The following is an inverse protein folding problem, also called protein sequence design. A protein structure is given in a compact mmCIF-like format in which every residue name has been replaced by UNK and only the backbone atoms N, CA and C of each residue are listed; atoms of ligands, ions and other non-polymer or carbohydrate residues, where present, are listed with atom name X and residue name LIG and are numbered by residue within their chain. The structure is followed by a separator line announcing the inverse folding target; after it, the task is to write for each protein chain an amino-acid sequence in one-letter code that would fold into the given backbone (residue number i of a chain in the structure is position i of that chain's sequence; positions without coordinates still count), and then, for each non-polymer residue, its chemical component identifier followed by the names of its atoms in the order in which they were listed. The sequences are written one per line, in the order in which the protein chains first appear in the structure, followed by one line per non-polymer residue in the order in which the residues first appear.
data_IF_512929638924
#
_entry.id   IF_512929638924
#
_cell.length_a   1.000
_cell.length_b   1.000
_cell.length_c   1.000
_cell.angle_alpha   90.00
_cell.angle_beta   90.00
_cell.angle_gamma   90.00
#
_symmetry.space_group_name_H-M   'P 1'
#
loop_
_entity.id
_entity.type
_entity.pdbx_description
1 polymer ?
#
# COMPACT_ATOMS: atom_id res chain seq x y z
N UNK A 1 -5.52 41.28 -34.10
CA UNK A 1 -6.10 39.77 -34.00
C UNK A 1 -5.29 39.33 -33.37
N UNK A 2 -4.91 39.43 -32.07
CA UNK A 2 -3.70 38.63 -31.60
C UNK A 2 -4.10 37.29 -31.26
N UNK A 3 -2.79 36.20 -31.71
CA UNK A 3 -2.76 35.36 -32.03
C UNK A 3 -3.58 34.29 -31.16
N UNK A 4 -4.78 33.91 -30.74
CA UNK A 4 -5.14 33.45 -29.55
C UNK A 4 -4.96 31.75 -29.44
N UNK A 5 -4.46 31.23 -30.98
CA UNK A 5 -4.18 30.04 -30.91
C UNK A 5 -2.93 29.60 -30.13
N UNK A 6 -1.88 30.76 -30.19
CA UNK A 6 -0.43 30.35 -29.62
C UNK A 6 -0.59 30.42 -28.05
N UNK A 7 -1.58 31.42 -27.06
CA UNK A 7 -2.13 31.17 -26.03
C UNK A 7 -2.47 29.60 -25.19
N UNK A 8 -3.71 29.34 -26.31
CA UNK A 8 -4.78 28.10 -26.16
C UNK A 8 -3.29 26.60 -25.94
N UNK A 9 -2.81 26.60 -27.29
CA UNK A 9 -1.47 25.81 -27.20
C UNK A 9 -0.61 25.53 -26.00
N UNK A 10 0.00 26.92 -25.74
CA UNK A 10 0.23 27.21 -24.65
C UNK A 10 0.13 26.23 -23.15
N UNK A 11 -0.87 27.12 -23.16
CA UNK A 11 -2.25 26.39 -21.70
C UNK A 11 -1.98 25.02 -21.59
N UNK A 12 -2.57 24.43 -23.07
CA UNK A 12 -2.62 23.04 -22.99
C UNK A 12 -1.72 22.09 -22.75
N UNK A 13 -0.40 23.10 -23.30
CA UNK A 13 1.07 22.25 -22.83
C UNK A 13 1.31 22.72 -21.40
N UNK A 14 1.38 23.54 -21.06
CA UNK A 14 1.71 23.75 -19.52
C UNK A 14 0.61 22.99 -18.31
N UNK A 15 -0.73 22.96 -18.97
CA UNK A 15 -1.71 22.08 -17.84
C UNK A 15 -1.13 20.73 -18.11
N UNK A 16 -1.15 19.76 -19.43
CA UNK A 16 -0.28 18.80 -19.60
C UNK A 16 0.86 18.53 -18.74
N UNK A 17 1.88 19.24 -18.21
CA UNK A 17 2.68 19.32 -17.53
C UNK A 17 2.68 18.84 -16.21
N UNK A 18 1.54 19.82 -15.61
CA UNK A 18 0.90 19.92 -14.41
C UNK A 18 0.27 18.60 -14.06
N UNK A 19 -0.70 18.27 -15.38
CA UNK A 19 -0.94 17.17 -14.95
C UNK A 19 -0.09 15.50 -14.54
N UNK A 20 0.80 15.28 -15.58
CA UNK A 20 1.90 14.53 -15.75
C UNK A 20 2.29 14.47 -14.18
N UNK A 21 2.84 15.89 -13.84
CA UNK A 21 3.52 15.71 -12.24
C UNK A 21 2.64 15.47 -11.62
N UNK A 22 1.81 15.59 -11.16
CA UNK A 22 0.23 15.33 -10.37
C UNK A 22 0.08 13.69 -10.80
N UNK A 23 -0.07 13.43 -11.83
CA UNK A 23 -0.21 11.89 -12.03
C UNK A 23 0.73 10.71 -11.55
N UNK A 24 1.71 11.54 -10.87
CA UNK A 24 3.21 10.59 -10.75
C UNK A 24 3.77 10.99 -9.53
N UNK A 25 2.88 11.93 -8.78
CA UNK A 25 3.26 12.03 -7.59
C UNK A 25 2.85 11.47 -6.61
N UNK A 26 3.97 11.11 -5.29
CA UNK A 26 4.26 9.57 -4.37
C UNK A 26 3.91 10.02 -3.21
N UNK A 27 2.81 9.28 -2.15
CA UNK A 27 2.91 9.39 -0.68
C UNK A 27 3.47 7.81 -0.72
N UNK A 28 3.95 7.82 0.52
CA UNK A 28 4.80 6.56 0.96
C UNK A 28 3.96 6.16 2.25
N UNK A 29 3.13 5.16 2.88
CA UNK A 29 2.88 5.17 3.97
C UNK A 29 3.47 4.12 4.84
N UNK A 30 4.02 3.94 5.82
CA UNK A 30 4.65 3.03 6.82
C UNK A 30 3.28 2.84 8.02
N UNK A 31 2.89 1.76 7.75
CA UNK A 31 1.69 0.80 8.48
C UNK A 31 2.50 0.09 9.58
N UNK A 32 1.87 0.40 10.88
CA UNK A 32 1.61 -0.50 11.67
C UNK A 32 2.64 0.04 13.17
N UNK A 33 3.20 -0.54 14.02
CA UNK A 33 3.68 0.24 15.22
C UNK A 33 4.99 0.09 15.05
N UNK A 34 5.36 1.11 15.76
CA UNK A 34 6.95 1.85 15.42
C UNK A 34 8.13 0.72 15.90
N UNK A 35 8.88 0.72 15.00
CA UNK A 35 9.29 -0.55 14.67
C UNK A 35 11.26 0.22 14.75
N UNK A 36 11.71 -0.38 15.05
CA UNK A 36 13.31 0.36 15.42
C UNK A 36 14.02 0.33 13.42
N UNK A 37 13.57 -0.97 13.06
CA UNK A 37 13.92 -0.72 11.19
C UNK A 37 13.48 0.11 10.50
N UNK A 38 12.49 0.50 11.13
CA UNK A 38 12.30 2.28 10.03
C UNK A 38 13.14 2.89 10.12
N UNK A 39 14.59 3.23 10.88
CA UNK A 39 15.38 4.23 10.69
C UNK A 39 16.54 3.32 9.71
N UNK A 40 16.03 2.46 9.47
CA UNK A 40 16.86 1.87 8.01
C UNK A 40 16.30 2.09 6.83
N UNK A 41 14.69 1.68 7.18
CA UNK A 41 13.59 1.77 5.55
C UNK A 41 13.28 3.23 5.46
N UNK A 42 12.97 4.33 6.43
CA UNK A 42 12.61 5.54 6.00
C UNK A 42 13.59 6.47 5.43
N UNK A 43 15.08 6.61 5.58
CA UNK A 43 15.84 7.08 4.46
C UNK A 43 15.29 6.84 3.11
N UNK A 44 15.07 5.91 2.63
CA UNK A 44 15.18 5.37 1.62
C UNK A 44 13.62 5.57 0.78
N UNK A 45 12.82 5.37 1.58
CA UNK A 45 11.37 5.86 1.36
C UNK A 45 11.55 7.89 1.27
N UNK A 46 12.08 8.57 1.93
CA UNK A 46 12.01 9.71 1.94
C UNK A 46 12.85 10.23 0.52
N UNK A 47 14.22 9.11 0.36
CA UNK A 47 14.67 9.55 -0.68
C UNK A 47 14.54 9.52 -1.93
N UNK A 48 13.41 8.58 -2.06
CA UNK A 48 12.56 8.32 -3.39
C UNK A 48 11.77 9.17 -3.53
N UNK A 49 11.08 9.78 -2.47
CA UNK A 49 9.82 11.20 -2.79
C UNK A 49 10.77 12.20 -2.90
N UNK A 50 11.46 12.36 -2.65
CA UNK A 50 12.53 13.63 -2.81
C UNK A 50 13.02 13.64 -4.18
N UNK A 51 13.81 12.57 -4.35
CA UNK A 51 14.33 12.27 -5.92
C UNK A 51 13.45 12.29 -7.06
N UNK A 52 12.01 12.19 -6.88
CA UNK A 52 10.77 11.88 -7.66
C UNK A 52 10.97 13.53 -8.17
N UNK A 53 10.60 14.16 -8.98
CA UNK A 53 10.80 15.35 -10.03
C UNK A 53 9.54 16.15 -9.61
N UNK A 54 8.58 15.68 -8.66
CA UNK A 54 7.33 15.94 -8.32
C UNK A 54 7.38 15.73 -6.48
N UNK A 55 7.78 15.67 -5.94
CA UNK A 55 8.36 15.81 -4.66
C UNK A 55 7.54 16.70 -3.71
N UNK A 56 6.88 17.76 -4.38
CA UNK A 56 6.44 18.93 -3.96
C UNK A 56 5.07 18.55 -3.54
N UNK A 57 4.02 17.58 -4.37
CA UNK A 57 3.09 16.65 -4.29
C UNK A 57 3.07 15.30 -3.64
N UNK A 58 3.87 14.90 -2.94
CA UNK A 58 4.04 14.12 -2.69
C UNK A 58 4.33 13.98 -0.71
N UNK A 59 4.45 13.12 0.14
CA UNK A 59 4.49 12.96 1.53
C UNK A 59 5.00 11.30 1.93
N UNK A 60 5.98 11.60 3.10
CA UNK A 60 5.52 10.23 3.54
C UNK A 60 5.23 10.52 4.89
N UNK A 61 3.86 9.15 4.88
CA UNK A 61 3.21 9.29 6.26
C UNK A 61 3.43 8.22 7.37
N UNK A 62 3.67 8.39 8.77
CA UNK A 62 4.31 7.16 9.58
C UNK A 62 3.13 7.45 9.90
N UNK A 63 2.25 6.01 9.83
CA UNK A 63 1.17 5.78 10.86
C UNK A 63 1.04 4.64 11.65
N UNK A 64 1.30 4.88 12.92
CA UNK A 64 1.67 4.12 14.43
C UNK A 64 0.35 3.96 14.90
N UNK A 65 0.44 3.46 16.26
CA UNK A 65 -0.44 3.20 17.20
C UNK A 65 0.06 4.88 18.49
N UNK A 66 -1.07 5.06 19.12
CA UNK A 66 -1.22 5.55 20.24
C UNK A 66 -0.07 5.59 21.25
N UNK A 67 0.03 4.49 21.77
CA UNK A 67 0.62 3.99 22.58
C UNK A 67 2.72 3.36 22.40
N UNK A 68 3.13 3.72 20.81
CA UNK A 68 4.02 3.16 20.19
C UNK A 68 5.42 4.47 21.03
N UNK A 69 6.84 3.90 21.02
CA UNK A 69 7.71 4.31 21.63
C UNK A 69 8.35 5.58 20.24
N UNK A 70 7.81 7.05 20.22
CA UNK A 70 8.12 7.79 19.25
C UNK A 70 9.54 8.35 19.53
N UNK A 71 10.88 7.61 19.86
CA UNK A 71 11.62 7.73 20.31
C UNK A 71 12.52 7.20 19.07
N UNK A 72 11.30 5.88 18.51
CA UNK A 72 11.83 5.38 17.31
C UNK A 72 12.01 6.42 15.80
N UNK A 73 11.15 7.34 16.03
CA UNK A 73 11.04 8.11 14.77
C UNK A 73 11.54 9.57 14.88
N UNK A 74 11.81 10.07 15.88
CA UNK A 74 12.39 11.26 16.25
C UNK A 74 13.43 11.96 15.49
N UNK A 75 14.18 11.16 14.97
CA UNK A 75 15.10 11.90 13.58
C UNK A 75 14.04 12.51 12.57
N UNK A 76 12.84 11.60 12.34
CA UNK A 76 12.56 11.74 11.10
C UNK A 76 11.27 12.88 11.33
N UNK A 77 10.83 13.48 12.50
CA UNK A 77 9.49 14.45 12.75
C UNK A 77 9.98 15.83 12.08
N UNK A 78 11.03 16.33 12.04
CA UNK A 78 11.48 17.62 11.68
C UNK A 78 11.71 17.58 10.03
N UNK A 79 11.13 16.56 9.30
CA UNK A 79 11.51 16.46 7.68
C UNK A 79 9.63 17.34 7.25
N UNK A 80 9.81 18.28 6.82
CA UNK A 80 8.69 18.92 6.37
C UNK A 80 7.99 17.52 4.79
N UNK A 81 8.57 16.68 4.38
CA UNK A 81 7.74 15.74 3.70
C UNK A 81 7.62 14.69 4.43
N UNK A 82 7.62 14.50 6.20
CA UNK A 82 7.29 13.67 7.13
C UNK A 82 6.00 13.90 7.34
N UNK A 83 4.62 13.48 7.85
CA UNK A 83 3.81 13.54 8.39
C UNK A 83 3.37 12.37 9.52
N UNK A 84 3.18 12.77 10.78
CA UNK A 84 2.80 11.66 11.36
C UNK A 84 1.61 11.62 12.20
N UNK A 85 0.92 10.06 11.57
CA UNK A 85 -0.42 9.84 11.78
C UNK A 85 -0.59 8.98 13.31
N UNK A 86 -1.12 9.70 14.49
CA UNK A 86 -1.16 8.63 15.48
C UNK A 86 -2.60 7.84 15.72
N UNK A 87 -2.80 6.76 15.68
CA UNK A 87 -4.06 6.39 15.89
C UNK A 87 -4.30 5.57 17.16
N UNK A 88 -5.52 5.91 17.93
CA UNK A 88 -5.86 5.92 18.92
C UNK A 88 -6.65 4.48 19.18
N UNK A 89 -6.63 2.86 19.79
CA UNK A 89 -6.91 2.12 19.60
C UNK A 89 -8.79 2.18 20.44
N UNK A 90 -8.88 2.96 21.05
CA UNK A 90 -10.63 3.50 21.49
C UNK A 90 -11.53 4.25 20.34
N UNK A 91 -10.48 4.64 19.31
CA UNK A 91 -11.31 4.26 18.21
C UNK A 91 -12.26 3.23 16.95
N UNK A 92 -11.52 2.30 17.81
CA UNK A 92 -11.84 0.82 17.09
C UNK A 92 -12.79 0.26 17.90
N UNK A 93 -14.03 0.72 18.85
CA UNK A 93 -14.72 0.84 20.21
C UNK A 93 -15.80 -0.02 19.60
N UNK A 94 -15.93 -0.32 18.43
CA UNK A 94 -16.91 -1.11 18.11
C UNK A 94 -17.31 -3.15 18.35
N UNK A 95 -16.08 -3.41 18.78
CA UNK A 95 -15.32 -4.77 18.67
C UNK A 95 -14.61 -5.18 19.59
N UNK A 96 -13.96 -4.90 20.48
CA UNK A 96 -13.20 -5.16 22.01
C UNK A 96 -13.76 -6.42 22.26
N UNK A 97 -14.74 -6.94 21.65
CA UNK A 97 -15.25 -8.38 22.34
C UNK A 97 -14.32 -9.52 21.41
N UNK A 98 -13.34 -9.47 21.17
CA UNK A 98 -12.60 -11.09 21.03
C UNK A 98 -11.35 -11.09 22.14
N UNK A 99 -11.84 -11.73 23.14
CA UNK A 99 -11.13 -12.28 24.41
C UNK A 99 -10.10 -13.45 23.45
N UNK A 100 -9.54 -13.36 22.44
CA UNK A 100 -8.49 -14.40 22.53
C UNK A 100 -6.87 -13.66 23.11
N UNK A 101 -6.60 -14.68 23.21
CA UNK A 101 -5.46 -14.24 24.45
C UNK A 101 -4.64 -14.10 23.37
N UNK A 102 -4.44 -13.63 22.25
CA UNK A 102 -3.43 -12.84 21.48
C UNK A 102 -3.87 -11.12 21.14
N UNK A 103 -4.53 -10.50 22.40
CA UNK A 103 -4.94 -8.85 21.97
C UNK A 103 -6.12 -8.75 21.16
N UNK A 104 -5.88 -7.98 21.08
CA UNK A 104 -7.12 -6.75 20.21
C UNK A 104 -7.16 -7.58 18.82
N UNK A 105 -7.95 -7.29 18.06
CA UNK A 105 -7.92 -8.15 16.64
C UNK A 105 -7.03 -7.44 15.48
N UNK A 106 -5.85 -7.81 15.16
CA UNK A 106 -4.40 -7.86 14.38
C UNK A 106 -5.54 -7.16 13.16
N UNK A 107 -6.59 -7.89 12.65
CA UNK A 107 -6.60 -7.32 10.76
C UNK A 107 -7.63 -5.36 11.07
N UNK A 108 -8.15 -5.75 12.12
CA UNK A 108 -9.08 -3.92 12.45
C UNK A 108 -7.46 -2.96 12.02
N UNK A 109 -6.50 -3.72 13.21
CA UNK A 109 -5.68 -2.72 13.41
C UNK A 109 -4.47 -2.16 12.30
N UNK A 110 -4.17 -3.41 11.50
CA UNK A 110 -3.81 -3.04 10.19
C UNK A 110 -4.49 -2.03 8.80
N UNK A 111 -5.36 -2.17 8.55
CA UNK A 111 -6.92 -1.60 8.31
C UNK A 111 -6.81 0.00 8.76
N UNK A 112 -6.99 -0.09 10.19
CA UNK A 112 -7.40 1.59 10.22
C UNK A 112 -6.22 2.35 10.13
N UNK A 113 -4.69 2.00 10.49
CA UNK A 113 -3.49 2.70 10.38
C UNK A 113 -3.25 2.73 8.85
N UNK A 114 -3.47 1.61 7.88
CA UNK A 114 -3.41 2.14 6.56
C UNK A 114 -4.47 3.13 5.96
N UNK A 115 -5.94 3.11 6.51
CA UNK A 115 -6.75 3.92 6.06
C UNK A 115 -6.38 5.46 6.52
N UNK A 116 -6.14 5.70 7.63
CA UNK A 116 -5.97 6.54 8.50
C UNK A 116 -4.76 7.42 7.80
N UNK A 117 -3.65 6.42 7.36
CA UNK A 117 -2.06 6.66 6.84
C UNK A 117 -2.49 7.52 5.51
N UNK A 118 -3.77 6.85 4.72
CA UNK A 118 -3.53 7.09 3.45
C UNK A 118 -4.87 8.32 3.47
N UNK A 119 -5.35 9.11 4.30
CA UNK A 119 -5.73 9.89 4.78
C UNK A 119 -5.19 11.30 4.47
N UNK A 120 -4.02 11.38 4.67
CA UNK A 120 -2.67 11.62 5.00
C UNK A 120 -1.98 11.95 3.84
N UNK A 121 -2.31 11.22 2.60
CA UNK A 121 -1.44 11.20 1.39
C UNK A 121 -2.05 12.16 0.56
N UNK A 122 -0.70 12.94 0.02
CA UNK A 122 -0.87 14.03 -0.61
C UNK A 122 -0.79 14.05 -2.06
N UNK A 123 0.20 13.07 -2.32
CA UNK A 123 0.35 11.78 -3.96
C UNK A 123 -0.87 11.41 -4.36
N UNK A 124 -0.61 11.76 -5.49
CA UNK A 124 -2.17 10.94 -6.36
C UNK A 124 -1.95 9.68 -6.68
N UNK A 125 -0.36 8.82 -6.49
CA UNK A 125 -0.28 7.39 -6.23
C UNK A 125 0.21 7.27 -4.63
N UNK A 126 -0.33 6.20 -3.97
CA UNK A 126 0.21 5.61 -2.75
C UNK A 126 1.34 4.61 -2.94
N UNK A 127 2.03 4.19 -1.86
CA UNK A 127 2.66 3.05 -1.61
C UNK A 127 2.72 2.87 -0.01
N UNK A 128 1.74 1.90 0.06
CA UNK A 128 1.91 1.13 1.68
C UNK A 128 2.85 0.22 1.81
N UNK A 129 3.45 -0.10 2.74
CA UNK A 129 4.44 -0.39 3.42
C UNK A 129 4.15 -1.07 5.18
N UNK A 130 4.74 -2.01 5.69
CA UNK A 130 5.11 -2.54 7.08
C UNK A 130 6.36 -1.79 7.76
N UNK A 131 5.65 -1.41 8.95
CA UNK A 131 6.45 -0.85 9.50
C UNK A 131 7.89 -1.56 10.14
N UNK A 132 7.73 -2.85 9.95
CA UNK A 132 9.02 -3.59 10.54
C UNK A 132 9.69 -4.45 9.39
N UNK A 133 9.43 -3.81 8.11
CA UNK A 133 10.03 -4.03 6.83
C UNK A 133 10.85 -3.25 6.41
N UNK A 134 11.17 -3.49 5.02
CA UNK A 134 12.43 -2.49 4.55
C UNK A 134 12.28 -3.19 2.94
N UNK A 135 12.06 -1.91 2.07
CA UNK A 135 11.89 -1.79 0.87
C UNK A 135 13.32 -1.11 0.30
N UNK A 136 14.93 -1.12 0.06
CA UNK A 136 15.76 -0.24 -0.56
C UNK A 136 15.53 -0.01 -2.05
N UNK A 137 14.99 -0.70 -2.79
CA UNK A 137 15.33 -0.74 -4.11
C UNK A 137 13.14 -0.48 -4.19
N UNK A 138 12.69 0.53 -3.46
CA UNK A 138 11.17 1.17 -3.57
C UNK A 138 10.97 1.75 -5.16
N UNK A 139 11.69 2.18 -5.44
CA UNK A 139 12.39 3.16 -7.14
C UNK A 139 11.63 2.58 -8.09
N UNK A 140 12.10 0.40 -7.77
CA UNK A 140 11.46 -0.07 -9.16
C UNK A 140 10.19 -0.47 -9.30
N UNK A 141 9.20 -0.42 -7.87
CA UNK A 141 7.92 -0.46 -7.81
C UNK A 141 7.22 0.51 -7.99
N UNK A 142 7.86 2.19 -7.25
CA UNK A 142 7.78 3.02 -8.02
C UNK A 142 7.45 3.41 -9.64
N UNK A 143 8.79 3.22 -10.18
CA UNK A 143 8.54 3.04 -11.50
C UNK A 143 7.72 2.51 -12.32
N UNK A 144 7.07 0.56 -12.07
CA UNK A 144 5.59 0.09 -12.35
C UNK A 144 4.66 0.80 -12.04
N UNK A 145 4.63 1.66 -11.39
CA UNK A 145 3.09 2.56 -11.09
C UNK A 145 2.99 3.57 -12.18
N UNK A 146 3.83 4.21 -12.32
CA UNK A 146 3.92 4.83 -13.34
C UNK A 146 3.73 4.56 -14.65
N UNK A 147 4.47 3.57 -14.89
CA UNK A 147 4.67 2.43 -16.37
C UNK A 147 3.30 3.16 -17.35
N UNK A 148 3.15 3.00 -18.65
CA UNK A 148 1.94 2.91 -19.60
C UNK A 148 1.15 2.29 -19.22
N UNK A 149 1.90 0.75 -19.40
CA UNK A 149 1.27 -0.47 -18.68
C UNK A 149 0.36 -0.77 -17.46
N UNK A 150 0.07 0.02 -16.53
CA UNK A 150 0.04 -0.20 -15.36
C UNK A 150 -1.32 1.27 -15.25
N UNK A 151 -2.47 0.86 -15.92
CA UNK A 151 -3.89 1.47 -15.65
C UNK A 151 -4.61 0.83 -14.61
N UNK A 152 -4.97 1.41 -13.29
CA UNK A 152 -5.90 1.54 -13.09
C UNK A 152 -5.77 0.08 -12.02
N UNK A 153 -4.83 -0.59 -12.14
CA UNK A 153 -4.89 -1.91 -11.27
C UNK A 153 -4.23 -1.71 -10.09
N UNK A 154 -4.26 -2.22 -9.02
CA UNK A 154 -3.32 -2.61 -8.04
C UNK A 154 -2.07 -3.31 -8.27
N UNK A 155 -0.65 -2.59 -7.34
CA UNK A 155 0.49 -3.57 -7.31
C UNK A 155 0.66 -4.12 -6.33
N UNK A 156 0.91 -5.36 -6.14
CA UNK A 156 1.56 -6.29 -5.12
C UNK A 156 2.87 -6.46 -5.48
N UNK A 157 3.82 -7.49 -4.13
CA UNK A 157 4.70 -8.30 -4.43
C UNK A 157 3.91 -9.94 -4.33
N UNK A 158 5.08 -10.70 -4.36
CA UNK A 158 4.65 -12.10 -4.53
C UNK A 158 4.96 -12.30 -3.04
N UNK A 159 5.28 -11.48 -2.32
CA UNK A 159 5.29 -12.02 -0.36
C UNK A 159 3.76 -12.76 0.03
N UNK A 160 3.97 -14.19 0.38
CA UNK A 160 2.56 -15.13 1.22
C UNK A 160 1.62 -14.63 -0.70
N UNK A 161 1.67 -14.52 -1.71
CA UNK A 161 0.42 -14.72 -2.53
C UNK A 161 0.63 -16.26 -2.98
N UNK A 162 -0.18 -16.62 -2.41
CA UNK A 162 -0.77 -17.96 -2.12
C UNK A 162 -1.73 -17.96 -3.36
N UNK A 163 -1.76 -19.08 -4.32
CA UNK A 163 -1.87 -20.31 -5.22
C UNK A 163 -3.64 -19.81 -5.31
N UNK A 164 -4.48 -19.86 -6.53
CA UNK A 164 -5.96 -19.46 -6.43
C UNK A 164 -6.31 -20.71 -5.80
N UNK A 165 -5.92 -21.94 -6.39
CA UNK A 165 -6.31 -23.35 -6.17
C UNK A 165 -6.22 -23.30 -4.28
N UNK A 166 -5.03 -22.92 -3.60
CA UNK A 166 -5.23 -22.80 -2.34
C UNK A 166 -5.60 -21.86 -1.40
N UNK A 167 -5.96 -20.60 -1.67
CA UNK A 167 -6.41 -19.77 -1.76
C UNK A 167 -6.40 -18.43 -2.21
N UNK A 168 -8.40 -18.12 -2.66
CA UNK A 168 -8.69 -17.10 -3.92
C UNK A 168 -8.89 -15.91 -2.93
N UNK A 169 -8.33 -15.45 -3.61
CA UNK A 169 -8.35 -13.65 -3.71
C UNK A 169 -7.17 -13.42 -2.37
N UNK A 170 -5.92 -14.06 -2.72
CA UNK A 170 -4.99 -13.69 -1.37
C UNK A 170 -3.65 -12.62 -2.03
N UNK A 171 -3.81 -11.38 -2.01
CA UNK A 171 -2.43 -11.00 -2.81
C UNK A 171 -1.91 -10.60 -1.70
N UNK A 172 -0.59 -10.28 -1.77
CA UNK A 172 0.48 -10.01 -0.69
C UNK A 172 -0.39 -8.33 0.04
N UNK A 173 0.12 -8.46 1.32
CA UNK A 173 -0.57 -6.81 2.13
C UNK A 173 0.81 -6.35 2.75
N UNK A 174 1.73 -6.87 3.00
CA UNK A 174 3.37 -6.32 3.02
C UNK A 174 3.44 -5.32 2.42
N UNK A 175 3.49 -4.89 0.81
CA UNK A 175 3.55 -3.68 0.17
C UNK A 175 2.43 -3.87 -0.58
N UNK A 176 1.55 -2.65 -1.18
CA UNK A 176 0.62 -2.56 -2.17
C UNK A 176 0.81 -0.99 -2.33
N UNK A 177 1.04 -1.03 -3.37
CA UNK A 177 0.63 0.33 -4.33
C UNK A 177 -0.68 0.57 -5.50
N UNK A 178 -0.85 1.70 -5.64
CA UNK A 178 -1.71 1.80 -6.71
C UNK A 178 -2.30 3.65 -6.73
N UNK A 179 -3.28 3.64 -7.37
CA UNK A 179 -4.45 5.40 -6.94
C UNK A 179 -4.40 5.47 -5.69
N UNK A 180 -4.29 6.72 -5.31
CA UNK A 180 -4.54 7.29 -3.55
C UNK A 180 -5.69 6.86 -3.44
N UNK A 181 -6.84 7.45 -4.07
CA UNK A 181 -8.14 7.18 -4.01
C UNK A 181 -8.67 5.53 -3.97
N UNK A 182 -8.35 5.00 -4.79
CA UNK A 182 -8.75 3.74 -4.65
C UNK A 182 -8.22 2.91 -3.59
N UNK A 183 -6.81 3.13 -2.92
CA UNK A 183 -6.35 2.15 -1.77
C UNK A 183 -6.60 3.11 -0.70
N UNK A 184 -7.44 4.35 -0.73
CA UNK A 184 -8.38 4.43 0.29
C UNK A 184 -9.41 4.35 0.67
N UNK A 185 -10.39 4.01 -0.37
CA UNK A 185 -11.77 3.78 -0.92
C UNK A 185 -11.68 2.13 -0.34
N UNK A 186 -10.96 1.60 -0.74
CA UNK A 186 -10.32 -0.17 -0.58
C UNK A 186 -10.37 -0.15 1.11
N UNK A 187 -9.52 0.67 1.58
CA UNK A 187 -8.83 0.19 2.88
C UNK A 187 -9.77 0.98 4.02
N UNK A 188 -10.71 1.81 3.68
CA UNK A 188 -11.97 2.10 4.18
C UNK A 188 -13.06 1.11 4.79
N UNK A 189 -13.28 0.47 3.16
CA UNK A 189 -14.38 -0.73 3.42
C UNK A 189 -13.26 -1.82 4.08
N UNK A 190 -12.10 -1.88 3.69
CA UNK A 190 -11.84 -3.37 4.93
C UNK A 190 -11.26 -3.06 6.41
N UNK A 191 -11.69 -1.68 6.90
CA UNK A 191 -11.30 -1.37 7.99
C UNK A 191 -13.27 -1.69 8.54
N UNK A 192 -13.74 -1.10 7.93
CA UNK A 192 -15.02 -1.45 8.03
C UNK A 192 -15.93 -2.78 7.88
N UNK A 193 -15.32 -3.83 6.83
CA UNK A 193 -15.44 -5.29 7.22
C UNK A 193 -14.66 -6.19 8.60
N UNK A 194 -13.95 -5.43 8.84
CA UNK A 194 -12.63 -6.64 9.69
C UNK A 194 -13.54 -6.43 11.16
N UNK A 195 -14.34 -5.03 11.39
CA UNK A 195 -15.43 -4.39 12.43
C UNK A 195 -16.27 -4.79 12.17
N UNK A 196 -16.80 -5.86 11.16
CA UNK A 196 -18.14 -6.40 11.02
C UNK A 196 -17.71 -7.74 11.29
N UNK A 197 -19.66 -8.52 11.19
CA UNK A 197 -19.84 -10.00 11.01
C UNK A 197 -19.24 -10.18 9.71
N UNK A 198 -19.41 -9.51 8.85
CA UNK A 198 -18.46 -9.83 7.78
C UNK A 198 -17.11 -10.32 7.91
N UNK A 199 -16.41 -9.94 8.24
CA UNK A 199 -15.40 -10.46 8.61
C UNK A 199 -15.12 -12.54 9.14
N UNK A 200 -16.30 -12.69 9.91
CA UNK A 200 -15.77 -14.59 9.52
C UNK A 200 -15.90 -14.96 8.15
N UNK A 201 -16.44 -14.63 7.21
CA UNK A 201 -16.31 -14.84 5.78
C UNK A 201 -15.11 -15.11 5.69
N UNK A 202 -14.01 -14.31 5.62
CA UNK A 202 -12.69 -14.49 5.18
C UNK A 202 -11.63 -15.35 6.94
N UNK A 203 -10.85 -16.16 6.09
CA UNK A 203 -9.71 -16.85 6.83
C UNK A 203 -8.62 -16.09 7.06
N UNK A 204 -7.94 -15.27 6.04
CA UNK A 204 -7.04 -14.39 5.95
C UNK A 204 -7.07 -12.85 5.89
N UNK A 205 -6.23 -11.84 6.39
CA UNK A 205 -6.37 -10.75 6.36
C UNK A 205 -6.76 -10.03 5.19
N UNK A 206 -4.97 -10.92 4.04
CA UNK A 206 -5.35 -10.70 2.81
C UNK A 206 -6.72 -10.64 1.89
N UNK A 207 -7.59 -11.56 1.94
CA UNK A 207 -8.89 -11.96 1.54
C UNK A 207 -9.39 -10.83 1.53
N UNK A 208 -9.56 -10.17 2.75
CA UNK A 208 -10.72 -9.22 3.19
C UNK A 208 -10.12 -8.02 2.39
N UNK A 209 -8.64 -7.77 2.51
CA UNK A 209 -8.15 -6.62 2.13
C UNK A 209 -8.77 -6.36 0.49
N UNK A 210 -8.22 -8.01 -0.29
CA UNK A 210 -8.38 -8.18 -1.81
C UNK A 210 -9.88 -7.41 -2.25
N UNK A 211 -11.14 -8.54 -1.39
CA UNK A 211 -12.26 -8.21 -1.42
C UNK A 211 -12.93 -6.49 -1.48
N UNK A 212 -12.42 -5.96 -0.70
CA UNK A 212 -12.33 -4.47 0.03
C UNK A 212 -12.14 -3.39 -1.35
N UNK A 213 -10.44 -3.88 -1.47
CA UNK A 213 -10.11 -3.26 -2.75
C UNK A 213 -10.63 -3.65 -4.21
N UNK A 214 -11.05 -4.58 -4.41
CA UNK A 214 -12.08 -4.87 -5.73
C UNK A 214 -13.09 -3.97 -5.75
N UNK A 215 -13.76 -4.42 -4.44
CA UNK A 215 -15.16 -3.67 -4.18
C UNK A 215 -15.39 -2.18 -4.66
N UNK A 216 -14.29 -1.45 -3.88
CA UNK A 216 -14.02 0.00 -3.81
C UNK A 216 -13.71 0.59 -5.57
N UNK A 217 -13.45 -0.11 -6.57
CA UNK A 217 -13.29 0.31 -7.99
C UNK A 217 -14.81 -0.60 -8.27
N UNK A 218 -15.27 -1.06 -8.22
CA UNK A 218 -16.76 -1.62 -8.40
C UNK A 218 -16.32 -2.91 -9.31
N UNK A 219 -16.02 -3.74 -8.76
CA UNK A 219 -15.29 -5.18 -9.12
C UNK A 219 -16.18 -6.28 -7.98
N UNK A 220 -16.79 -6.99 -8.40
CA UNK A 220 -17.60 -7.83 -7.32
C UNK A 220 -17.05 -8.91 -7.04
N UNK A 221 -16.21 -9.65 -6.26
CA UNK A 221 -15.36 -10.83 -6.18
C UNK A 221 -16.57 -12.43 -6.33
N UNK A 222 -16.36 -12.70 -7.54
CA UNK A 222 -16.72 -13.89 -7.96
C UNK A 222 -15.63 -15.23 -7.93
N UNK A 223 -15.78 -15.91 -7.04
CA UNK A 223 -14.91 -17.12 -6.68
C UNK A 223 -14.34 -18.13 -8.19
N UNK A 224 -15.43 -18.59 -8.38
CA UNK A 224 -15.31 -18.87 -9.73
C UNK A 224 -14.47 -17.98 -11.48
N UNK A 225 -14.48 -17.09 -11.08
CA UNK A 225 -13.61 -15.88 -11.78
C UNK A 225 -12.46 -15.19 -10.90
N UNK A 226 -12.15 -15.93 -9.83
CA UNK A 226 -11.02 -15.17 -9.10
C UNK A 226 -9.64 -15.22 -10.32
N UNK A 227 -9.29 -15.88 -10.76
CA UNK A 227 -7.78 -16.19 -11.80
C UNK A 227 -8.29 -14.90 -13.07
N UNK A 228 -9.39 -14.83 -13.39
CA UNK A 228 -10.18 -13.33 -14.32
C UNK A 228 -9.29 -12.29 -13.80
N UNK A 229 -10.17 -12.13 -12.76
CA UNK A 229 -10.45 -11.11 -11.74
C UNK A 229 -9.32 -10.80 -11.43
N UNK A 230 -8.56 -11.01 -10.53
CA UNK A 230 -7.04 -10.75 -9.96
C UNK A 230 -5.82 -10.68 -11.11
N UNK A 231 -5.66 -11.23 -12.26
CA UNK A 231 -4.99 -10.57 -13.78
C UNK A 231 -5.40 -9.36 -13.99
N UNK A 232 -7.31 -9.32 -13.80
CA UNK A 232 -7.56 -7.72 -14.24
C UNK A 232 -7.25 -6.61 -13.69
N UNK A 233 -7.34 -7.02 -12.29
CA UNK A 233 -7.09 -5.64 -11.33
C UNK A 233 -5.84 -5.53 -10.43
N UNK A 234 -4.89 -6.54 -10.65
CA UNK A 234 -4.04 -6.99 -9.86
C UNK A 234 -2.47 -6.69 -10.62
N UNK A 235 -1.37 -6.34 -10.53
CA UNK A 235 -0.48 -6.57 -11.36
C UNK A 235 0.71 -6.90 -9.61
N UNK A 236 1.69 -7.57 -10.15
CA UNK A 236 2.97 -8.41 -9.15
C UNK A 236 4.36 -8.04 -9.06
N UNK A 237 4.86 -7.74 -8.79
CA UNK A 237 6.08 -6.98 -9.11
C UNK A 237 6.61 -8.59 -7.96
N UNK A 238 7.71 -9.46 -8.25
CA UNK A 238 8.21 -9.98 -7.83
C UNK A 238 9.20 -9.21 -6.71
N UNK A 239 9.62 -9.92 -5.87
CA UNK A 239 10.23 -9.17 -4.70
C UNK A 239 11.80 -9.44 -4.86
N UNK A 240 12.15 -10.47 -5.46
CA UNK A 240 13.58 -10.10 -6.09
C UNK A 240 13.66 -9.72 -7.16
N UNK A 241 12.83 -8.54 -8.06
CA UNK A 241 13.05 -7.66 -8.63
C UNK A 241 13.62 -6.39 -7.78
N UNK A 242 13.34 -6.56 -6.53
CA UNK A 242 13.67 -5.23 -5.58
C UNK A 242 14.56 -5.70 -4.52
N UNK A 243 15.90 -6.02 -4.93
CA UNK A 243 17.09 -6.41 -4.08
C UNK A 243 16.99 -5.90 -2.66
N UNK A 244 18.14 -6.69 -1.78
CA UNK A 244 18.22 -6.13 -0.25
C UNK A 244 16.40 -5.74 0.54
N UNK A 245 15.59 -5.91 -0.14
CA UNK A 245 14.46 -6.22 0.63
C UNK A 245 14.32 -7.12 2.03
N UNK A 246 13.84 -7.04 2.97
CA UNK A 246 13.91 -7.40 4.29
C UNK A 246 12.49 -7.16 4.76
N UNK A 247 11.46 -8.75 5.01
CA UNK A 247 10.24 -8.57 5.45
C UNK A 247 10.31 -9.66 6.54
N UNK A 248 9.36 -10.08 7.12
CA UNK A 248 8.71 -10.45 8.35
C UNK A 248 7.69 -11.54 8.15
N UNK A 249 7.92 -12.85 8.73
CA UNK A 249 6.84 -13.65 9.09
C UNK A 249 6.41 -13.84 10.78
N UNK A 250 5.96 -14.41 11.01
CA UNK A 250 5.24 -14.67 12.29
C UNK A 250 5.88 -16.18 12.65
N UNK A 251 6.53 -17.03 11.68
CA UNK A 251 6.79 -17.87 11.96
C UNK A 251 8.71 -17.96 10.93
N UNK A 252 9.26 -17.06 10.68
CA UNK A 252 10.36 -17.13 10.19
C UNK A 252 11.22 -15.55 10.85
N UNK A 253 12.25 -16.26 11.83
CA UNK A 253 13.81 -15.29 11.87
C UNK A 253 13.86 -14.46 10.93
N UNK A 254 13.61 -12.68 10.81
CA UNK A 254 14.06 -11.96 9.71
C UNK A 254 15.13 -12.12 8.68
N UNK A 255 14.88 -12.94 7.59
CA UNK A 255 15.41 -13.30 6.52
C UNK A 255 15.78 -12.87 5.31
N UNK A 256 16.79 -12.05 4.25
CA UNK A 256 16.72 -11.09 3.56
C UNK A 256 16.20 -12.18 2.34
N UNK A 257 15.01 -12.00 1.32
CA UNK A 257 15.00 -12.81 0.51
C UNK A 257 15.53 -13.09 -0.78
N UNK A 258 16.06 -13.88 -0.97
CA UNK A 258 16.97 -14.62 -2.01
C UNK A 258 16.18 -15.13 -2.69
N UNK A 259 14.89 -15.91 -2.65
CA UNK A 259 14.28 -16.33 -3.37
C UNK A 259 12.89 -15.97 -3.96
N UNK A 260 12.54 -16.09 -5.02
CA UNK A 260 11.22 -16.13 -5.47
C UNK A 260 10.07 -16.69 -4.80
N UNK A 261 8.97 -16.39 -3.95
CA UNK A 261 8.33 -17.20 -3.64
C UNK A 261 7.07 -18.15 -4.41
N UNK A 262 7.55 -19.18 -4.97
CA UNK A 262 6.49 -19.78 -5.98
C UNK A 262 5.30 -19.64 -5.66
N UNK A 263 4.32 -18.56 -6.64
CA UNK A 263 3.23 -18.08 -6.18
C UNK A 263 2.32 -17.60 -7.66
N UNK A 264 1.03 -16.88 -7.83
CA UNK A 264 0.25 -16.23 -8.22
C UNK A 264 1.33 -15.60 -9.94
N UNK A 265 2.66 -15.25 -9.92
CA UNK A 265 3.08 -14.87 -10.93
C UNK A 265 3.26 -16.22 -12.22
N UNK A 266 3.36 -17.35 -11.79
CA UNK A 266 3.28 -18.20 -12.75
C UNK A 266 1.76 -18.78 -12.72
N UNK A 267 1.07 -18.49 -12.44
CA UNK A 267 -0.77 -19.30 -12.53
C UNK A 267 -1.07 -17.58 -13.59
N UNK A 268 -1.30 -16.38 -13.06
CA UNK A 268 -1.30 -15.44 -14.12
C UNK A 268 -0.95 -15.27 -15.69
N UNK A 269 0.39 -16.06 -16.02
CA UNK A 269 1.32 -16.24 -17.08
C UNK A 269 0.78 -17.73 -17.77
N UNK A 270 0.36 -18.12 -16.92
CA UNK A 270 -0.82 -19.05 -17.55
C UNK A 270 -1.70 -19.21 -18.02
N UNK A 271 -2.63 -18.24 -18.17
CA UNK A 271 -3.81 -18.09 -18.53
C UNK A 271 -4.10 -17.65 -19.89
#
# INVERSE_FOLDING_TARGET
MVNNQSWEVNFLKDLLIRFKRLERSLSIIVQGPLHKRMNESIPHYLKLIKDTKYKEYGNLVISHWSDDDTGIIKDFVEDPLVHIEQNDYNNLSRYKNNNSKRGPNPWAYQNHTTHNGLKRATGYLSIKTRSDEIFPALDVFYRKLISADFIGKFLTSDIYFRRDSAEKFHPSDHIIGGRTRNLKDGFKLAELLSTTSERCRFRFPEQLICHALLKAVNVEPKEYKSKKIMKENFDVLPIAKMPGSIWTASYRKYRRLTTKEDGWVQDIKNL
#
